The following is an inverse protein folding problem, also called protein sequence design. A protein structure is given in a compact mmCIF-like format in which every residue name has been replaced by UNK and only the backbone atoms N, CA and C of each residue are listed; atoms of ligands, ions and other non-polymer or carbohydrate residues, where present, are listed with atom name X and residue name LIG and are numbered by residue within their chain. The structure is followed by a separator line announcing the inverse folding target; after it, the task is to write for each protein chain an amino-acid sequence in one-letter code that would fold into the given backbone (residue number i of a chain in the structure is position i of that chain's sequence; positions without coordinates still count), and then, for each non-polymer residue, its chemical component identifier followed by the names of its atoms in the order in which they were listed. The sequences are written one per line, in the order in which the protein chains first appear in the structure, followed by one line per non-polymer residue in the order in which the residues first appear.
data_IF_436127373861
#
_entry.id   IF_436127373861
#
_cell.length_a   1.000
_cell.length_b   1.000
_cell.length_c   1.000
_cell.angle_alpha   90.00
_cell.angle_beta   90.00
_cell.angle_gamma   90.00
#
_symmetry.space_group_name_H-M   'P 1'
#
loop_
_entity.id
_entity.type
_entity.pdbx_description
1 polymer ?
#
# COMPACT_ATOMS: atom_id res chain seq x y z
N UNK A 1 9.12 -13.05 -19.20
CA UNK A 1 8.25 -13.86 -19.54
C UNK A 1 7.55 -14.24 -18.37
N UNK A 2 7.60 -14.01 -16.86
CA UNK A 2 7.07 -13.89 -15.72
C UNK A 2 5.42 -13.30 -16.34
N UNK A 3 4.89 -12.26 -17.06
CA UNK A 3 3.78 -11.98 -17.32
C UNK A 3 2.99 -12.93 -18.21
N UNK A 4 3.27 -13.35 -19.25
CA UNK A 4 2.97 -14.58 -19.98
C UNK A 4 2.76 -15.82 -19.35
N UNK A 5 3.51 -16.46 -17.84
CA UNK A 5 3.11 -17.32 -17.55
C UNK A 5 1.97 -17.15 -16.69
N UNK A 6 2.10 -16.29 -15.99
CA UNK A 6 1.19 -15.58 -15.00
C UNK A 6 -0.29 -15.11 -15.57
N UNK A 7 -0.32 -15.07 -16.66
CA UNK A 7 -1.77 -14.50 -17.43
C UNK A 7 -2.48 -15.70 -17.71
N UNK A 8 -1.67 -17.26 -17.78
CA UNK A 8 -2.67 -17.98 -17.98
C UNK A 8 -2.81 -18.71 -16.90
N UNK A 9 -2.41 -18.59 -15.31
CA UNK A 9 -2.11 -19.34 -14.53
C UNK A 9 -3.36 -18.26 -13.16
N UNK A 10 -3.27 -16.92 -13.25
CA UNK A 10 -3.14 -16.15 -12.43
C UNK A 10 -4.84 -16.11 -12.23
N UNK A 11 -5.90 -16.89 -13.11
CA UNK A 11 -7.22 -17.24 -13.00
C UNK A 11 -8.07 -18.60 -12.37
N UNK A 12 -6.79 -19.47 -11.79
CA UNK A 12 -6.70 -20.47 -10.75
C UNK A 12 -6.02 -19.86 -9.52
N UNK A 13 -4.70 -19.06 -9.76
CA UNK A 13 -4.26 -19.05 -8.69
C UNK A 13 -4.98 -17.84 -7.67
N UNK A 14 -4.94 -16.74 -8.01
CA UNK A 14 -5.15 -15.56 -7.73
C UNK A 14 -6.54 -15.73 -6.69
N UNK A 15 -7.57 -16.37 -7.35
CA UNK A 15 -8.79 -16.87 -6.71
C UNK A 15 -9.15 -17.32 -5.51
N UNK A 16 -7.77 -18.46 -5.34
CA UNK A 16 -7.51 -19.42 -4.19
C UNK A 16 -6.67 -18.50 -3.49
N UNK A 17 -6.11 -17.84 -3.68
CA UNK A 17 -5.01 -16.71 -2.50
C UNK A 17 -6.14 -15.82 -2.10
N UNK A 18 -7.32 -15.06 -2.63
CA UNK A 18 -7.86 -14.47 -1.97
C UNK A 18 -8.95 -15.50 -1.15
N UNK A 19 -8.97 -16.66 -1.24
CA UNK A 19 -10.16 -17.29 -0.83
C UNK A 19 -9.23 -17.85 0.93
N UNK A 20 -7.72 -18.48 0.54
CA UNK A 20 -6.50 -18.68 1.78
C UNK A 20 -6.56 -17.86 2.16
N UNK A 21 -6.84 -16.74 1.90
CA UNK A 21 -6.18 -15.28 3.04
C UNK A 21 -7.71 -14.10 3.20
N UNK A 22 -8.84 -14.33 2.90
CA UNK A 22 -10.15 -14.25 3.22
C UNK A 22 -9.80 -13.14 4.30
N UNK A 23 -9.83 -14.00 5.38
CA UNK A 23 -9.88 -13.17 6.84
C UNK A 23 -8.48 -11.63 6.53
N UNK A 24 -7.13 -12.03 6.32
CA UNK A 24 -6.68 -11.11 6.21
C UNK A 24 -6.75 -9.88 5.49
N UNK A 25 -7.55 -10.20 4.27
CA UNK A 25 -8.21 -9.29 3.39
C UNK A 25 -9.35 -8.60 4.12
N UNK A 26 -10.21 -8.94 4.73
CA UNK A 26 -11.67 -8.89 5.66
C UNK A 26 -11.27 -8.06 6.92
N UNK A 27 -10.05 -8.22 7.40
CA UNK A 27 -9.55 -7.31 8.21
C UNK A 27 -9.14 -6.26 8.05
N UNK A 28 -8.66 -6.08 6.54
CA UNK A 28 -7.36 -4.94 6.55
C UNK A 28 -8.81 -3.82 5.96
N UNK A 29 -9.84 -4.65 5.20
CA UNK A 29 -11.23 -3.55 4.59
C UNK A 29 -11.58 -3.08 6.09
N UNK A 30 -11.96 -3.96 6.65
CA UNK A 30 -13.05 -3.51 8.23
C UNK A 30 -12.42 -2.02 8.68
N UNK A 31 -10.19 -2.47 9.16
CA UNK A 31 -9.49 -1.52 9.30
C UNK A 31 -9.30 -0.22 8.77
N UNK A 32 -9.17 -0.56 7.70
CA UNK A 32 -9.27 0.52 6.52
C UNK A 32 -10.32 1.77 6.25
N UNK A 33 -11.83 0.75 6.72
CA UNK A 33 -12.86 1.59 6.86
C UNK A 33 -13.63 2.38 8.12
N UNK A 34 -12.21 1.72 9.21
CA UNK A 34 -12.67 2.59 10.37
C UNK A 34 -11.21 3.88 10.52
N UNK A 35 -10.40 3.50 9.80
CA UNK A 35 -9.47 4.53 9.86
C UNK A 35 -9.65 5.50 8.79
N UNK A 36 -10.68 5.32 7.29
CA UNK A 36 -11.42 5.95 6.72
C UNK A 36 -11.88 7.46 7.29
N UNK A 37 -10.97 8.87 6.89
CA UNK A 37 -11.20 10.01 7.95
C UNK A 37 -10.92 10.25 9.02
N UNK A 38 -10.72 9.48 9.76
CA UNK A 38 -9.70 9.75 11.04
C UNK A 38 -8.04 9.40 10.47
N UNK A 39 -7.56 8.94 9.99
CA UNK A 39 -5.86 8.96 8.98
C UNK A 39 -6.47 9.85 8.11
N UNK A 40 -5.19 10.91 8.67
CA UNK A 40 -5.10 12.11 7.00
C UNK A 40 -3.88 12.39 7.32
N UNK A 41 -3.47 12.90 6.24
CA UNK A 41 -1.60 13.55 5.94
C UNK A 41 -0.90 14.25 7.26
N UNK A 42 -2.07 15.21 7.77
CA UNK A 42 -1.64 15.57 8.97
C UNK A 42 -1.29 14.46 9.79
N UNK A 43 -2.49 14.00 10.24
CA UNK A 43 -2.74 13.46 11.46
C UNK A 43 -1.20 12.33 11.55
N UNK A 44 -0.34 12.09 10.63
CA UNK A 44 0.48 11.02 10.63
C UNK A 44 1.59 11.69 10.47
N UNK A 45 1.85 13.23 10.97
CA UNK A 45 3.09 13.83 10.59
C UNK A 45 3.48 14.13 9.61
N UNK A 46 2.69 14.09 8.32
CA UNK A 46 3.64 14.57 7.04
C UNK A 46 3.05 15.92 6.47
N UNK A 47 4.22 16.51 6.14
CA UNK A 47 3.97 17.93 5.91
C UNK A 47 2.58 18.56 4.74
N UNK A 48 2.07 19.52 5.32
CA UNK A 48 0.91 20.40 5.00
C UNK A 48 0.81 20.12 3.56
N UNK A 49 2.18 20.42 2.89
CA UNK A 49 2.48 19.98 1.41
C UNK A 49 1.46 18.90 0.22
N UNK A 50 1.51 17.87 1.37
CA UNK A 50 0.79 16.61 0.94
C UNK A 50 -0.76 16.75 1.36
N UNK A 51 -1.51 17.46 2.15
CA UNK A 51 -2.39 17.58 2.21
C UNK A 51 -3.50 17.92 1.19
N UNK A 52 -3.68 16.99 0.07
CA UNK A 52 -4.08 17.34 -1.47
C UNK A 52 -4.77 15.97 -1.58
N UNK A 53 -6.05 16.05 -2.60
CA UNK A 53 -6.48 14.92 -3.21
C UNK A 53 -5.83 14.24 -4.19
N UNK A 54 -5.90 12.95 -3.64
CA UNK A 54 -4.66 11.96 -4.37
C UNK A 54 -5.47 11.11 -5.48
N UNK A 55 -6.31 11.84 -6.76
CA UNK A 55 -6.87 11.74 -7.62
C UNK A 55 -6.06 10.79 -8.27
N UNK A 56 -4.90 10.72 -8.97
CA UNK A 56 -4.37 10.11 -9.79
C UNK A 56 -3.85 8.62 -9.29
N UNK A 57 -3.21 8.75 -8.62
CA UNK A 57 -2.77 8.18 -7.32
C UNK A 57 -3.79 6.90 -6.86
N UNK A 58 -5.36 7.06 -6.35
CA UNK A 58 -6.18 6.16 -6.18
C UNK A 58 -6.60 5.76 -7.68
N UNK A 59 -6.67 6.63 -8.40
CA UNK A 59 -6.90 5.38 -9.62
C UNK A 59 -6.32 4.64 -10.38
N UNK A 60 -4.37 4.97 -10.13
CA UNK A 60 -3.98 3.13 -10.08
C UNK A 60 -4.02 2.39 -9.14
N UNK A 61 -4.26 2.88 -7.82
CA UNK A 61 -4.73 2.03 -6.56
C UNK A 61 -5.62 1.36 -7.13
N UNK A 62 -7.06 1.48 -7.35
CA UNK A 62 -8.15 0.81 -7.60
C UNK A 62 -7.97 0.27 -8.87
N UNK A 63 -6.78 0.14 -9.73
CA UNK A 63 -6.27 -0.81 -10.94
C UNK A 63 -5.75 -1.60 -10.44
N UNK A 64 -5.06 -2.36 -9.42
CA UNK A 64 -4.05 -3.12 -8.91
C UNK A 64 -4.93 -4.63 -8.58
N UNK A 65 -6.04 -4.88 -8.46
CA UNK A 65 -6.89 -5.99 -8.71
C UNK A 65 -7.11 -6.75 -9.65
N UNK A 66 -7.02 -5.32 -10.89
CA UNK A 66 -7.20 -6.01 -12.58
C UNK A 66 -6.30 -6.47 -13.22
N UNK A 67 -4.76 -6.68 -12.35
CA UNK A 67 -3.91 -6.79 -13.31
C UNK A 67 -3.92 -8.54 -13.46
N UNK A 68 -2.88 -8.86 -14.25
CA UNK A 68 -3.07 -10.53 -14.48
C UNK A 68 -1.53 -11.11 -13.33
N UNK A 69 -0.46 -10.48 -13.66
CA UNK A 69 0.48 -10.17 -12.95
C UNK A 69 1.33 -9.62 -12.13
N UNK A 70 2.04 -10.38 -11.25
CA UNK A 70 2.54 -9.62 -10.31
C UNK A 70 3.28 -8.63 -10.37
N UNK A 71 4.44 -8.90 -11.59
CA UNK A 71 4.93 -7.40 -12.32
C UNK A 71 4.49 -6.57 -12.36
N UNK A 72 2.83 -6.23 -13.19
CA UNK A 72 1.99 -5.60 -13.58
C UNK A 72 1.58 -4.54 -12.54
N UNK A 73 1.36 -5.63 -11.26
CA UNK A 73 0.81 -5.31 -9.91
C UNK A 73 1.71 -4.26 -9.34
N UNK A 74 3.61 -4.70 -9.41
CA UNK A 74 4.18 -4.19 -8.85
C UNK A 74 4.44 -2.63 -9.66
N UNK A 75 4.11 -2.73 -11.11
CA UNK A 75 4.93 -1.53 -11.84
C UNK A 75 2.91 -1.03 -11.46
N UNK A 76 1.95 -1.36 -11.27
CA UNK A 76 0.69 -0.18 -10.79
C UNK A 76 1.30 0.35 -9.53
N UNK A 77 1.94 -0.06 -8.58
CA UNK A 77 2.07 0.40 -7.59
C UNK A 77 2.90 1.55 -7.46
N UNK A 78 4.32 1.10 -8.40
CA UNK A 78 5.34 2.06 -8.36
C UNK A 78 5.04 3.20 -9.14
N UNK A 79 3.89 3.18 -10.23
CA UNK A 79 2.83 4.22 -10.75
C UNK A 79 2.17 5.21 -10.11
N UNK A 80 1.60 4.62 -8.99
CA UNK A 80 0.87 4.95 -7.92
C UNK A 80 1.61 5.74 -6.87
N UNK A 81 3.19 5.59 -6.61
CA UNK A 81 3.95 6.02 -5.59
C UNK A 81 4.21 7.30 -6.33
N UNK A 82 4.85 7.25 -7.89
CA UNK A 82 5.09 8.17 -8.32
C UNK A 82 4.07 9.53 -8.70
N UNK A 83 2.80 8.93 -8.45
CA UNK A 83 1.12 9.29 -8.58
C UNK A 83 1.16 10.65 -7.31
N UNK A 84 1.97 10.10 -6.19
CA UNK A 84 1.81 11.00 -4.81
C UNK A 84 2.54 12.14 -5.18
N UNK A 85 3.53 12.20 -5.56
CA UNK A 85 4.25 13.62 -5.99
C UNK A 85 3.45 14.18 -7.16
N UNK A 86 3.30 13.79 -8.27
CA UNK A 86 2.43 14.17 -9.45
C UNK A 86 1.16 15.22 -8.59
N UNK A 87 -0.01 14.53 -7.54
CA UNK A 87 -0.93 14.94 -7.03
C UNK A 87 -0.64 16.31 -6.40
N UNK A 88 0.40 15.86 -5.31
CA UNK A 88 0.86 17.22 -4.72
C UNK A 88 1.46 18.53 -5.07
N UNK A 89 2.30 18.39 -6.43
CA UNK A 89 2.78 18.98 -7.32
C UNK A 89 1.47 19.57 -7.95
N UNK A 90 0.46 19.02 -8.51
CA UNK A 90 -0.72 19.87 -8.75
C UNK A 90 -1.68 20.72 -8.24
N UNK A 91 -1.64 20.19 -6.82
CA UNK A 91 -2.38 20.88 -5.69
C UNK A 91 -1.43 22.28 -5.49
N UNK A 92 -0.04 21.91 -5.51
CA UNK A 92 0.81 23.27 -5.30
C UNK A 92 0.39 24.66 -6.22
N UNK A 93 0.30 23.84 -7.47
CA UNK A 93 -0.17 24.91 -8.95
C UNK A 93 -1.22 25.60 -8.81
N UNK A 94 -2.52 24.47 -8.26
CA UNK A 94 -3.54 25.29 -8.22
C UNK A 94 -3.92 26.35 -6.79
N UNK A 95 -3.10 26.01 -5.94
CA UNK A 95 -3.30 26.51 -4.56
C UNK A 95 -2.47 27.63 -4.57
N UNK A 96 -1.47 27.86 -5.74
CA UNK A 96 -0.74 29.33 -6.02
C UNK A 96 0.25 29.45 -5.10
N UNK A 97 1.26 27.96 -4.92
CA UNK A 97 1.77 27.78 -3.66
C UNK A 97 3.21 28.10 -4.84
N UNK A 98 4.37 29.26 -4.29
CA UNK A 98 5.85 29.37 -5.21
C UNK A 98 6.47 28.02 -4.83
N UNK A 99 7.11 27.66 -5.92
CA UNK A 99 7.96 26.35 -5.15
C UNK A 99 7.41 24.84 -6.07
N UNK A 100 8.45 23.84 -4.99
CA UNK A 100 7.63 22.85 -5.21
C UNK A 100 7.72 21.81 -3.87
N UNK A 101 6.86 20.89 -3.51
CA UNK A 101 6.51 20.06 -2.34
C UNK A 101 7.49 19.93 -1.87
N UNK A 102 7.79 19.77 -0.77
CA UNK A 102 9.26 19.30 0.57
C UNK A 102 9.55 17.71 -0.09
N UNK A 103 10.54 17.03 -0.55
CA UNK A 103 10.76 15.80 -0.75
C UNK A 103 10.33 14.91 0.79
N UNK A 104 9.82 14.06 -0.07
CA UNK A 104 8.99 12.87 1.88
C UNK A 104 10.52 12.18 1.50
N UNK A 105 10.32 12.00 2.87
CA UNK A 105 11.55 11.03 3.77
C UNK A 105 10.65 9.48 3.27
N UNK A 106 11.07 8.31 3.15
CA UNK A 106 10.71 7.00 3.24
C UNK A 106 9.60 6.09 4.18
N UNK A 107 9.86 6.92 5.69
CA UNK A 107 9.01 6.57 6.20
C UNK A 107 7.54 7.23 6.59
N UNK A 108 7.66 9.06 5.65
CA UNK A 108 6.75 10.01 5.30
C UNK A 108 5.90 9.34 4.25
N UNK A 109 6.52 8.52 3.65
CA UNK A 109 5.78 8.13 2.10
C UNK A 109 5.16 7.12 2.32
N UNK A 110 5.60 5.77 3.52
CA UNK A 110 5.36 4.77 3.97
C UNK A 110 3.44 5.22 4.88
N UNK A 111 3.78 6.31 5.67
CA UNK A 111 2.51 6.74 6.42
C UNK A 111 1.50 7.55 5.30
N UNK A 112 1.83 7.84 4.04
CA UNK A 112 0.86 8.74 3.47
C UNK A 112 0.70 7.54 2.24
N UNK A 113 1.28 6.75 2.18
CA UNK A 113 0.66 5.63 1.33
C UNK A 113 -0.33 5.43 1.95
N UNK A 114 0.07 4.60 3.26
CA UNK A 114 -1.15 3.72 3.71
C UNK A 114 -2.28 4.59 4.39
N UNK A 115 -2.37 6.14 4.76
CA UNK A 115 -3.36 6.95 4.68
C UNK A 115 -3.97 6.75 2.85
N UNK A 116 -3.30 6.58 2.23
CA UNK A 116 -4.39 6.55 0.83
C UNK A 116 -4.96 5.27 0.53
N UNK A 117 -4.13 4.33 0.74
CA UNK A 117 -4.77 2.89 0.52
C UNK A 117 -5.79 2.78 1.87
N UNK A 118 -6.43 3.44 2.88
CA UNK A 118 -7.67 3.52 3.54
C UNK A 118 -8.42 4.32 2.43
N UNK A 119 -8.46 4.72 1.91
CA UNK A 119 -8.85 5.63 0.88
C UNK A 119 -9.35 4.76 -0.68
N UNK A 120 -8.44 4.06 -0.82
CA UNK A 120 -8.88 3.30 -2.08
C UNK A 120 -10.14 2.54 -1.82
N UNK A 121 -10.65 1.51 -2.91
CA UNK A 121 -11.50 0.47 -3.15
C UNK A 121 -10.87 -1.04 -3.25
N UNK A 122 -9.69 -1.34 -2.78
CA UNK A 122 -9.01 -2.64 -2.83
C UNK A 122 -9.39 -3.22 -1.83
N UNK A 123 -10.29 -4.36 -2.32
CA UNK A 123 -10.34 -5.96 -0.77
C UNK A 123 -9.25 -6.70 -0.86
N UNK A 124 -8.69 -6.86 -1.69
CA UNK A 124 -7.60 -8.00 -1.52
C UNK A 124 -6.35 -8.01 -1.72
N UNK A 125 -6.19 -6.43 -0.81
CA UNK A 125 -4.64 -6.18 -0.72
C UNK A 125 -3.85 -6.89 -0.09
N UNK A 126 -4.14 -8.07 1.11
CA UNK A 126 -2.89 -8.52 1.48
C UNK A 126 -2.59 -10.07 0.63
N UNK A 127 -3.90 -10.60 -0.19
CA UNK A 127 -3.92 -11.26 -1.73
C UNK A 127 -2.71 -11.11 -2.73
N UNK A 128 -2.94 -9.51 -3.07
CA UNK A 128 -1.95 -8.68 -3.89
C UNK A 128 -0.67 -8.64 -3.91
N UNK A 129 -0.28 -8.36 -2.10
CA UNK A 129 0.99 -8.29 -1.38
C UNK A 129 1.51 -10.19 -1.33
N UNK A 130 0.92 -10.79 -0.86
CA UNK A 130 0.94 -12.48 -0.84
C UNK A 130 1.30 -12.90 -2.86
N UNK A 131 0.82 -12.43 -3.40
CA UNK A 131 1.05 -12.48 -4.44
C UNK A 131 2.27 -12.49 -5.35
N UNK A 132 2.52 -10.79 -4.83
CA UNK A 132 3.54 -10.17 -5.80
C UNK A 132 4.56 -10.32 -4.73
N UNK A 133 4.79 -10.98 -3.49
CA UNK A 133 6.01 -11.75 -2.65
C UNK A 133 6.27 -13.29 -3.15
N UNK A 134 5.37 -13.67 -3.50
CA UNK A 134 5.76 -15.04 -3.80
C UNK A 134 5.79 -15.88 -5.01
N UNK A 135 5.23 -15.27 -6.13
CA UNK A 135 4.94 -15.50 -7.23
C UNK A 135 5.49 -14.09 -8.43
N UNK A 136 6.45 -13.16 -7.52
CA UNK A 136 7.23 -12.71 -8.31
C UNK A 136 8.72 -13.47 -9.02
N UNK A 137 9.14 -13.31 -10.32
CA UNK A 137 10.16 -13.90 -10.63
C UNK A 137 11.30 -12.59 -11.36
N UNK A 138 12.11 -11.82 -9.86
CA UNK A 138 12.44 -10.95 -10.59
C UNK A 138 13.25 -11.08 -11.49
N UNK A 139 14.00 -10.48 -12.91
CA UNK A 139 15.36 -10.22 -13.16
C UNK A 139 16.25 -9.94 -12.38
N UNK A 140 17.75 -10.29 -12.65
CA UNK A 140 18.98 -10.07 -11.50
C UNK A 140 19.19 -8.24 -10.95
N UNK A 141 18.25 -7.48 -11.68
CA UNK A 141 18.48 -6.15 -11.13
C UNK A 141 17.28 -5.07 -11.23
N UNK A 142 16.23 -5.47 -9.89
CA UNK A 142 15.24 -4.68 -10.20
C UNK A 142 15.03 -4.13 -8.36
N UNK A 143 15.82 -3.51 -8.24
CA UNK A 143 16.53 -2.47 -6.76
C UNK A 143 14.85 -2.08 -7.01
N UNK A 144 14.40 -1.08 -7.59
CA UNK A 144 13.43 0.00 -7.83
C UNK A 144 11.85 -0.66 -7.30
N UNK A 145 11.27 -1.94 -7.88
CA UNK A 145 10.62 -2.95 -7.89
C UNK A 145 10.63 -3.51 -6.06
N UNK A 146 11.72 -3.96 -5.43
CA UNK A 146 12.06 -4.77 -4.44
C UNK A 146 11.90 -3.25 -3.51
N UNK A 147 12.31 -2.23 -3.55
CA UNK A 147 11.61 -1.05 -3.54
C UNK A 147 10.10 -0.77 -2.46
N UNK A 148 9.74 -0.94 -3.97
CA UNK A 148 8.11 -0.52 -3.93
C UNK A 148 7.64 -1.79 -3.29
N UNK A 149 7.68 -3.18 -3.18
CA UNK A 149 6.89 -3.88 -2.67
C UNK A 149 7.54 -3.88 -0.94
N UNK A 150 8.31 -3.12 -0.71
CA UNK A 150 9.08 -3.29 0.63
C UNK A 150 7.77 -1.80 1.23
N UNK A 151 7.95 -1.05 0.29
CA UNK A 151 7.13 0.55 0.93
C UNK A 151 5.64 0.18 1.17
N UNK A 152 5.10 -1.06 0.06
CA UNK A 152 3.85 -1.19 0.14
C UNK A 152 3.26 -2.48 0.98
N UNK A 153 4.56 -2.96 1.54
CA UNK A 153 4.39 -4.14 2.46
C UNK A 153 4.00 -3.05 3.77
N UNK A 154 4.98 -2.44 3.98
CA UNK A 154 5.25 -1.80 4.82
C UNK A 154 3.95 -0.55 5.15
N UNK A 155 3.73 -0.07 4.81
CA UNK A 155 2.14 0.59 4.46
C UNK A 155 1.00 -0.07 5.16
N UNK A 156 0.61 -1.97 4.42
CA UNK A 156 0.18 -2.51 4.61
C UNK A 156 0.24 -2.79 6.39
N UNK A 157 1.07 -2.95 7.06
CA UNK A 157 1.75 -3.01 8.40
C UNK A 157 1.09 -1.73 8.93
N UNK A 158 1.26 -0.57 8.54
CA UNK A 158 1.05 0.81 9.31
C UNK A 158 -0.38 0.43 9.21
N UNK A 159 -1.09 0.26 8.54
CA UNK A 159 -3.09 0.15 8.55
C UNK A 159 -2.99 -0.35 9.76
N UNK A 160 -2.45 -2.05 9.74
CA UNK A 160 -2.57 -3.20 10.72
C UNK A 160 -1.72 -2.54 12.50
N UNK A 161 -0.94 -1.76 12.58
CA UNK A 161 -0.49 -1.39 13.52
C UNK A 161 -1.18 -0.61 14.80
N UNK A 162 -0.91 -1.01 15.74
CA UNK A 162 -2.13 -0.77 16.99
C UNK A 162 -1.10 0.89 16.86
N UNK A 163 -0.13 1.25 16.52
CA UNK A 163 -0.27 2.94 17.20
C UNK A 163 -1.35 3.91 16.33
N UNK A 164 -1.58 3.21 15.07
CA UNK A 164 -2.94 4.11 14.03
C UNK A 164 -3.92 4.21 14.81
N UNK A 165 -3.94 3.05 15.94
CA UNK A 165 -5.65 3.18 16.93
C UNK A 165 -4.96 4.62 17.84
N UNK A 166 -4.33 4.77 18.50
CA UNK A 166 -3.90 5.85 19.57
C UNK A 166 -4.28 6.91 18.77
N UNK A 167 -4.52 7.38 17.14
CA UNK A 167 -4.89 8.39 16.50
C UNK A 167 -6.49 8.78 16.35
N UNK A 168 -7.05 7.89 17.21
CA UNK A 168 -8.48 7.19 17.09
C UNK A 168 -9.02 8.38 18.49
N UNK A 169 -10.17 9.02 18.29
CA UNK A 169 -11.28 9.37 19.32
C UNK A 169 -11.51 8.06 20.27
N UNK A 170 -11.77 8.04 21.11
CA UNK A 170 -11.55 7.26 22.31
C UNK A 170 -13.07 6.39 22.40
N UNK A 171 -13.95 6.85 21.54
CA UNK A 171 -15.43 6.26 21.35
C UNK A 171 -15.48 5.20 20.44
N UNK A 172 -14.50 4.27 19.77
CA UNK A 172 -14.69 3.13 19.15
C UNK A 172 -14.89 2.01 20.06
N UNK A 173 -15.22 0.81 20.01
CA UNK A 173 -15.43 -0.45 20.45
C UNK A 173 -14.07 -1.49 19.28
N UNK A 174 -12.77 -1.42 19.73
CA UNK A 174 -12.68 -2.52 18.98
C UNK A 174 -12.79 -4.03 19.36
N UNK A 175 -13.22 -4.96 18.73
CA UNK A 175 -12.71 -5.79 18.80
C UNK A 175 -11.61 -6.71 18.63
N UNK A 176 -10.90 -6.68 20.13
CA UNK A 176 -10.10 -6.73 20.29
C UNK A 176 -9.59 -8.73 20.08
N UNK A 177 -8.76 -9.35 19.16
CA UNK A 177 -9.23 -10.51 18.77
C UNK A 177 -7.59 -11.30 18.11
N UNK A 178 -6.60 -11.10 19.22
CA UNK A 178 -5.81 -12.22 19.13
C UNK A 178 -4.30 -11.70 18.41
N UNK A 179 -3.46 -12.46 19.57
CA UNK A 179 -1.90 -12.24 18.63
C UNK A 179 -1.18 -12.93 17.36
N UNK A 180 -1.04 -12.14 16.11
CA UNK A 180 -0.34 -12.72 15.01
C UNK A 180 1.10 -13.08 14.65
N UNK A 181 1.21 -14.38 14.52
CA UNK A 181 2.78 -14.67 14.86
C UNK A 181 3.45 -13.44 13.88
N UNK A 182 4.20 -12.44 14.40
CA UNK A 182 5.04 -12.24 13.17
C UNK A 182 6.16 -12.95 13.00
N UNK A 183 6.41 -13.62 11.58
CA UNK A 183 7.40 -14.44 10.79
C UNK A 183 8.28 -13.26 10.07
N UNK A 184 8.76 -12.03 11.12
CA UNK A 184 9.87 -11.33 11.41
C UNK A 184 10.90 -12.16 11.79
N UNK A 185 11.38 -13.02 10.70
CA UNK A 185 12.88 -13.92 11.21
C UNK A 185 13.00 -14.71 9.55
N UNK A 186 13.51 -13.26 8.56
CA UNK A 186 13.61 -13.91 7.54
C UNK A 186 14.54 -13.19 7.02
N UNK A 187 14.87 -11.67 6.94
CA UNK A 187 15.33 -10.54 6.25
C UNK A 187 16.59 -10.10 7.50
N UNK A 188 17.71 -11.21 7.77
CA UNK A 188 18.82 -10.48 8.29
C UNK A 188 19.76 -11.51 7.20
N UNK A 189 20.47 -11.18 6.64
CA UNK A 189 21.64 -11.67 5.99
C UNK A 189 21.69 -12.56 4.67
N UNK A 190 21.23 -11.95 4.00
CA UNK A 190 21.77 -12.43 2.27
C UNK A 190 23.18 -11.25 1.72
N UNK A 191 24.19 -11.03 2.29
CA UNK A 191 25.20 -10.47 1.60
C UNK A 191 25.59 -11.97 1.23
N UNK A 192 25.47 -12.18 -0.24
CA UNK A 192 26.53 -12.14 -0.99
C UNK A 192 26.66 -12.17 -2.55
#
# INVERSE_FOLDING_TARGET
MESYLMEKVHSKVFPALCRVHKRQNDDLVQRSKYLRGTLTPSGVGVSEDYNCPYGQTLLHLNQLESFKSPLEQLYCLQDAMECIQQDAREHFTKTLRHGEPTPLASDDLIALLATILTQSNCVHLFSCLYYMEHFHWPPSDTDRLSYVLVTFHAAMEYIRGPDVTHLLPKNTVLVSGSPFISQSHLFLFQTR
#
